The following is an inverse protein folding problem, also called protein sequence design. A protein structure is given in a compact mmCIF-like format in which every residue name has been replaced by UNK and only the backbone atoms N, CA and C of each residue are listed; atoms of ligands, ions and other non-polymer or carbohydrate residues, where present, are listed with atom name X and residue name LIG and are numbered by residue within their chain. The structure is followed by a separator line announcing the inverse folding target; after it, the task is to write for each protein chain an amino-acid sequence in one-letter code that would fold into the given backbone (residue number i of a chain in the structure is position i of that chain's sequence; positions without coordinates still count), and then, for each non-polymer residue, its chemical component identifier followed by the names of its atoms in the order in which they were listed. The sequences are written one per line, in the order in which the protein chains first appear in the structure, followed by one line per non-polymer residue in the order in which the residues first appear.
data_IF_354585222629
#
_entry.id   IF_354585222629
#
_cell.length_a   1.000
_cell.length_b   1.000
_cell.length_c   1.000
_cell.angle_alpha   90.00
_cell.angle_beta   90.00
_cell.angle_gamma   90.00
#
_symmetry.space_group_name_H-M   'P 1'
#
loop_
_entity.id
_entity.type
_entity.pdbx_description
1 polymer ?
#
# COMPACT_ATOMS: atom_id res chain seq x y z
N UNK A 1 71.65 30.19 -22.41
CA UNK A 1 71.00 30.11 -23.69
C UNK A 1 69.42 30.33 -23.06
N UNK A 2 68.70 31.58 -23.96
CA UNK A 2 67.67 32.03 -24.00
C UNK A 2 66.54 30.77 -24.01
N UNK A 3 65.40 31.15 -23.43
CA UNK A 3 64.00 30.69 -23.20
C UNK A 3 63.28 30.28 -24.52
N UNK A 4 62.64 29.76 -25.43
CA UNK A 4 62.20 29.35 -26.61
C UNK A 4 61.09 30.24 -26.50
N UNK A 5 60.46 30.65 -27.77
CA UNK A 5 59.26 31.30 -27.70
C UNK A 5 57.83 30.40 -27.03
N UNK A 6 58.46 29.64 -26.69
CA UNK A 6 57.07 28.85 -26.05
C UNK A 6 56.97 28.08 -24.08
N UNK A 7 57.95 28.55 -23.88
CA UNK A 7 58.17 28.26 -22.70
C UNK A 7 57.71 29.79 -21.50
N UNK A 8 57.15 29.40 -20.45
CA UNK A 8 56.59 30.17 -19.44
C UNK A 8 55.99 31.58 -20.02
N UNK A 9 54.51 31.13 -19.98
CA UNK A 9 53.63 32.07 -19.31
C UNK A 9 52.50 31.65 -18.20
N UNK A 10 52.89 30.71 -17.10
CA UNK A 10 52.47 30.53 -16.39
C UNK A 10 51.90 31.33 -14.80
N UNK A 11 52.05 32.22 -15.59
CA UNK A 11 51.97 33.86 -14.38
C UNK A 11 50.97 34.38 -13.76
N UNK A 12 49.64 34.47 -14.93
CA UNK A 12 48.52 35.07 -14.50
C UNK A 12 46.89 34.31 -15.04
N UNK A 13 46.04 33.31 -14.41
CA UNK A 13 45.00 32.86 -15.34
C UNK A 13 43.99 34.32 -15.23
N UNK A 14 44.62 35.18 -16.34
CA UNK A 14 43.58 36.10 -16.54
C UNK A 14 42.14 35.48 -17.49
N UNK A 15 42.19 34.46 -17.69
CA UNK A 15 40.83 33.66 -17.90
C UNK A 15 39.97 33.79 -16.72
N UNK A 16 38.96 34.88 -17.25
CA UNK A 16 37.64 34.68 -16.59
C UNK A 16 37.37 33.76 -16.81
N UNK A 17 37.40 32.70 -15.73
CA UNK A 17 36.85 30.97 -16.15
C UNK A 17 35.79 31.04 -15.83
N UNK A 18 34.70 31.28 -17.18
CA UNK A 18 33.46 31.66 -16.93
C UNK A 18 32.66 30.28 -15.94
N UNK A 19 32.02 30.36 -15.15
CA UNK A 19 31.50 28.97 -14.31
C UNK A 19 30.81 28.43 -15.77
N UNK A 20 31.08 27.21 -15.80
CA UNK A 20 30.77 26.46 -16.84
C UNK A 20 29.86 25.48 -15.66
N UNK A 21 29.04 25.60 -15.63
CA UNK A 21 27.86 24.73 -14.81
C UNK A 21 27.59 23.71 -15.66
N UNK A 22 28.37 22.51 -15.35
CA UNK A 22 27.56 21.06 -16.27
C UNK A 22 26.37 20.88 -15.73
N UNK A 23 25.05 21.25 -16.47
CA UNK A 23 24.29 21.11 -16.01
C UNK A 23 23.46 19.69 -16.24
N UNK A 24 24.41 18.87 -16.59
CA UNK A 24 24.46 17.53 -16.12
C UNK A 24 25.26 16.79 -14.97
N UNK A 25 26.05 17.91 -14.17
CA UNK A 25 26.22 17.91 -12.83
C UNK A 25 25.11 18.48 -11.48
N UNK A 26 23.84 19.05 -12.20
CA UNK A 26 22.63 19.13 -11.40
C UNK A 26 21.73 17.97 -11.47
N UNK A 27 21.84 16.98 -11.75
CA UNK A 27 20.96 15.70 -12.14
C UNK A 27 21.54 14.54 -11.13
N UNK A 28 21.91 15.24 -9.60
CA UNK A 28 22.33 14.50 -8.37
C UNK A 28 20.43 13.85 -8.38
N UNK A 29 20.07 12.73 -8.83
CA UNK A 29 18.56 12.25 -8.85
C UNK A 29 18.47 13.45 -7.09
N UNK A 30 17.45 13.87 -7.28
CA UNK A 30 16.96 14.76 -5.88
C UNK A 30 15.74 12.99 -5.20
N UNK A 31 16.39 13.29 -3.93
CA UNK A 31 15.64 12.18 -3.07
C UNK A 31 14.24 11.44 -3.64
N UNK A 32 13.39 12.34 -3.78
CA UNK A 32 12.04 12.34 -4.28
C UNK A 32 12.37 11.72 -5.41
N UNK A 33 13.11 11.73 -6.68
CA UNK A 33 13.57 11.44 -7.83
C UNK A 33 13.45 9.63 -8.29
N UNK A 34 14.35 9.07 -6.87
CA UNK A 34 14.79 7.96 -6.69
C UNK A 34 13.31 7.22 -5.98
N UNK A 35 12.70 7.59 -5.42
CA UNK A 35 11.44 7.04 -4.32
C UNK A 35 10.63 6.85 -5.95
N UNK A 36 10.52 8.41 -6.62
CA UNK A 36 9.61 7.75 -7.69
C UNK A 36 10.16 6.75 -8.88
N UNK A 37 11.35 6.83 -8.87
CA UNK A 37 12.06 5.45 -9.93
C UNK A 37 11.73 3.93 -9.10
N UNK A 38 11.56 3.73 -7.78
CA UNK A 38 11.46 3.12 -6.90
C UNK A 38 9.52 2.08 -6.97
N UNK A 39 9.01 3.05 -6.30
CA UNK A 39 8.04 3.32 -6.98
C UNK A 39 7.48 2.89 -8.50
N UNK A 40 7.65 3.38 -9.74
CA UNK A 40 7.17 2.85 -10.82
C UNK A 40 8.12 1.39 -10.78
N UNK A 41 8.87 0.96 -10.78
CA UNK A 41 9.88 -0.30 -10.35
C UNK A 41 8.52 -1.30 -8.98
N UNK A 42 7.96 -0.77 -8.56
CA UNK A 42 6.66 -1.24 -7.34
C UNK A 42 5.82 -1.73 -8.21
N UNK A 43 5.41 -0.47 -9.03
CA UNK A 43 4.14 -0.63 -9.93
C UNK A 43 4.14 -1.69 -10.67
N UNK A 44 5.43 -2.40 -11.87
CA UNK A 44 5.46 -3.16 -12.56
C UNK A 44 5.95 -4.47 -12.15
N UNK A 45 6.06 -4.51 -11.31
CA UNK A 45 6.42 -5.96 -10.24
C UNK A 45 7.00 -5.88 -9.04
N UNK A 46 7.03 -7.51 -8.24
CA UNK A 46 7.51 -7.54 -7.01
C UNK A 46 9.23 -6.94 -6.82
N UNK A 47 9.21 -6.05 -6.06
CA UNK A 47 10.21 -5.28 -5.44
C UNK A 47 11.14 -6.55 -5.00
N UNK A 48 12.64 -6.83 -4.97
CA UNK A 48 14.29 -7.54 -4.40
C UNK A 48 13.89 -6.57 -3.41
N UNK A 49 14.26 -7.81 -2.37
CA UNK A 49 14.41 -6.81 -1.02
C UNK A 49 15.20 -6.00 -0.46
N UNK A 50 15.98 -5.35 -1.29
CA UNK A 50 17.15 -4.41 -1.30
C UNK A 50 16.36 -2.91 -1.27
N UNK A 51 15.89 -3.14 -2.71
CA UNK A 51 15.03 -1.94 -2.83
C UNK A 51 13.79 -1.74 -2.21
N UNK A 52 13.30 -3.24 -1.57
CA UNK A 52 11.71 -2.98 -0.71
C UNK A 52 12.24 -2.01 0.60
N UNK A 53 13.77 -2.65 0.91
CA UNK A 53 14.28 -1.90 2.51
C UNK A 53 14.47 -0.82 2.11
N UNK A 54 15.02 -0.15 0.55
CA UNK A 54 15.48 1.19 0.66
C UNK A 54 13.74 1.99 0.77
N UNK A 55 12.66 1.80 -0.45
CA UNK A 55 11.71 2.11 -0.26
C UNK A 55 10.80 2.42 0.86
N UNK A 56 10.89 1.18 1.50
CA UNK A 56 10.35 1.58 3.00
C UNK A 56 11.30 2.46 3.88
N UNK A 57 12.40 2.26 4.26
CA UNK A 57 13.28 3.98 4.69
C UNK A 57 12.70 4.70 4.46
N UNK A 58 12.90 4.83 2.78
CA UNK A 58 12.21 6.49 2.34
C UNK A 58 10.85 6.54 2.89
N UNK A 59 10.23 6.24 2.74
CA UNK A 59 8.50 6.20 2.53
C UNK A 59 8.57 6.37 4.42
N UNK A 60 9.36 6.04 5.87
CA UNK A 60 9.45 6.02 6.60
C UNK A 60 10.38 7.41 7.15
N UNK A 61 10.85 7.90 6.44
CA UNK A 61 11.88 9.37 7.02
C UNK A 61 10.72 10.60 6.80
N UNK A 62 10.11 10.51 5.78
CA UNK A 62 9.22 12.07 5.20
C UNK A 62 8.36 11.41 4.65
N UNK A 63 7.27 12.69 5.05
CA UNK A 63 5.56 12.65 4.97
C UNK A 63 5.43 13.12 3.51
N UNK A 64 6.54 14.27 3.18
CA UNK A 64 6.46 15.14 1.73
C UNK A 64 6.89 13.57 0.51
N UNK A 65 7.41 13.08 0.91
CA UNK A 65 7.84 12.09 -0.29
C UNK A 65 6.52 11.33 -0.80
N UNK A 66 5.79 10.75 0.00
CA UNK A 66 4.79 10.00 0.03
C UNK A 66 3.77 11.17 -1.18
N UNK A 67 4.13 12.55 -0.96
CA UNK A 67 3.05 13.64 -1.76
C UNK A 67 3.84 13.40 -3.16
N UNK A 68 5.28 13.05 -3.41
CA UNK A 68 5.96 12.94 -4.87
C UNK A 68 6.44 11.58 -5.10
N UNK A 69 5.68 10.64 -4.17
CA UNK A 69 6.10 9.31 -5.14
C UNK A 69 4.88 8.91 -6.43
N UNK A 70 3.81 10.20 -6.75
CA UNK A 70 3.15 9.82 -7.90
C UNK A 70 2.40 8.47 -7.63
N UNK A 71 1.78 8.30 -6.63
CA UNK A 71 0.58 7.23 -6.54
C UNK A 71 -0.56 7.94 -6.72
N UNK A 72 -1.23 7.38 -7.58
CA UNK A 72 -2.66 7.88 -7.63
C UNK A 72 -3.62 6.25 -7.12
N UNK A 73 -4.87 6.78 -6.84
CA UNK A 73 -5.73 5.63 -6.06
C UNK A 73 -6.11 4.49 -7.31
N UNK A 74 -5.96 4.89 -8.96
CA UNK A 74 -6.13 3.90 -9.69
C UNK A 74 -4.98 2.84 -10.13
N UNK A 75 -3.85 3.49 -9.35
CA UNK A 75 -2.37 2.67 -9.57
C UNK A 75 -2.65 1.73 -8.35
N UNK A 76 -3.02 1.66 -7.50
CA UNK A 76 -3.20 1.19 -5.65
C UNK A 76 -3.64 -0.11 -5.87
N UNK A 77 -4.37 -0.82 -6.90
CA UNK A 77 -4.60 -1.97 -6.89
C UNK A 77 -3.44 -2.94 -7.24
N UNK A 78 -2.65 -2.21 -8.13
CA UNK A 78 -1.84 -3.25 -8.74
C UNK A 78 -0.27 -3.04 -7.70
N UNK A 79 -0.26 -1.66 -7.02
CA UNK A 79 0.68 -1.91 -5.97
C UNK A 79 0.12 -2.76 -4.98
N UNK A 80 -0.78 -2.95 -4.24
CA UNK A 80 -1.23 -4.20 -3.44
C UNK A 80 -0.58 -5.25 -4.03
N UNK A 81 -0.75 -5.60 -5.20
CA UNK A 81 -0.65 -7.24 -5.57
C UNK A 81 0.20 -7.35 -5.96
N UNK A 82 1.59 -6.59 -6.62
CA UNK A 82 3.12 -6.80 -6.71
C UNK A 82 3.47 -6.59 -5.20
N UNK A 83 3.50 -5.77 -4.21
CA UNK A 83 3.98 -5.02 -2.96
C UNK A 83 3.04 -5.39 -2.12
N UNK A 84 1.90 -5.92 -1.00
CA UNK A 84 1.42 -5.55 -0.11
C UNK A 84 1.84 -4.27 0.78
N UNK A 85 3.30 -4.84 1.48
CA UNK A 85 4.21 -4.36 2.75
C UNK A 85 4.21 -2.63 2.21
N UNK A 86 4.63 -2.34 0.96
CA UNK A 86 5.05 -1.03 0.57
C UNK A 86 3.28 -0.19 0.42
N UNK A 87 2.33 -1.06 -0.31
CA UNK A 87 1.05 -0.32 -0.22
C UNK A 87 0.70 -0.26 1.25
N UNK A 88 1.02 -1.07 1.61
CA UNK A 88 0.89 -0.32 3.33
C UNK A 88 1.26 0.41 4.41
N UNK A 89 2.77 0.65 3.99
CA UNK A 89 4.16 1.66 4.37
C UNK A 89 2.96 3.20 3.74
N UNK A 90 2.46 3.13 2.61
CA UNK A 90 1.92 3.82 1.95
C UNK A 90 0.80 4.60 2.27
N UNK A 91 -0.01 3.85 2.32
CA UNK A 91 -1.35 4.34 2.84
C UNK A 91 -1.87 4.36 4.69
N UNK A 92 -0.64 3.78 5.50
CA UNK A 92 -0.45 4.93 7.01
C UNK A 92 -0.23 5.75 6.85
N UNK A 93 0.88 6.17 6.00
CA UNK A 93 1.29 7.96 5.81
C UNK A 93 -0.05 8.83 5.17
N UNK A 94 -0.32 8.27 4.55
CA UNK A 94 -1.35 9.00 3.85
C UNK A 94 -2.87 8.95 4.52
N UNK A 95 -3.09 8.42 5.89
CA UNK A 95 -3.96 8.42 6.65
C UNK A 95 -4.19 10.00 7.04
N UNK A 96 -3.61 10.87 7.86
CA UNK A 96 -3.47 12.16 8.30
C UNK A 96 -3.82 12.83 6.86
N UNK A 97 -3.78 12.56 5.40
CA UNK A 97 -3.82 13.44 4.34
C UNK A 97 -5.40 13.60 4.11
N UNK A 98 -6.43 14.46 3.49
CA UNK A 98 -7.33 14.49 3.28
C UNK A 98 -7.57 13.69 2.12
N UNK A 99 -6.92 13.13 0.85
CA UNK A 99 -7.23 12.38 -0.24
C UNK A 99 -6.99 10.77 0.35
N UNK A 100 -7.03 10.61 1.80
CA UNK A 100 -6.80 9.23 2.16
C UNK A 100 -8.53 8.63 1.52
N UNK A 101 -9.42 9.28 1.67
CA UNK A 101 -10.95 8.67 0.64
C UNK A 101 -10.97 8.01 0.06
N UNK A 102 -10.13 8.88 -0.91
CA UNK A 102 -9.80 8.30 -2.04
C UNK A 102 -9.30 7.07 -2.65
N UNK A 103 -8.63 7.17 -1.46
CA UNK A 103 -7.29 6.03 -1.56
C UNK A 103 -8.56 4.46 -0.82
N UNK A 104 -8.87 4.52 0.28
CA UNK A 104 -10.16 3.93 0.89
C UNK A 104 -11.14 3.65 -0.65
N UNK A 105 -11.49 4.14 -1.02
CA UNK A 105 -12.55 3.89 -2.14
C UNK A 105 -11.97 3.18 -3.29
N UNK A 106 -10.90 2.98 -3.89
CA UNK A 106 -10.10 2.11 -4.39
C UNK A 106 -10.28 0.78 -4.11
N UNK A 107 -9.30 0.97 -2.35
CA UNK A 107 -9.40 -0.22 -1.53
C UNK A 107 -10.55 -1.14 -1.98
N UNK A 108 -11.77 -0.49 -1.71
CA UNK A 108 -13.19 -1.55 -1.21
C UNK A 108 -13.06 -1.67 -2.82
N UNK A 109 -12.90 -0.54 -4.26
CA UNK A 109 -13.48 -1.39 -5.24
C UNK A 109 -12.62 -2.47 -5.83
N UNK A 110 -11.22 -2.47 -5.09
CA UNK A 110 -10.71 -4.04 -6.04
C UNK A 110 -10.85 -5.38 -5.81
N UNK A 111 -10.46 -6.06 -6.58
CA UNK A 111 -11.09 -7.58 -6.42
C UNK A 111 -10.49 -8.20 -5.38
N UNK A 112 -10.91 -8.95 -3.88
CA UNK A 112 -10.51 -9.89 -3.11
C UNK A 112 -9.88 -10.85 -2.89
N UNK A 113 -8.53 -10.30 -2.20
CA UNK A 113 -7.55 -11.16 -3.13
C UNK A 113 -6.52 -11.62 -1.47
N UNK A 114 -5.69 -12.17 -1.20
CA UNK A 114 -4.87 -12.34 0.23
C UNK A 114 -3.71 -10.92 0.56
N UNK A 115 -3.56 -10.52 -0.86
CA UNK A 115 -2.83 -8.77 -0.88
C UNK A 115 -3.70 -8.09 0.04
N UNK A 116 -5.23 -7.81 -0.97
CA UNK A 116 -5.90 -7.03 0.31
C UNK A 116 -5.83 -6.76 1.09
N UNK A 117 -6.99 -7.93 1.59
CA UNK A 117 -7.18 -8.72 3.13
C UNK A 117 -5.71 -8.24 3.87
N UNK A 118 -4.85 -8.56 3.65
CA UNK A 118 -3.41 -8.25 4.44
C UNK A 118 -2.97 -6.42 5.02
N UNK A 119 -3.57 -6.24 3.94
CA UNK A 119 -3.14 -4.37 3.90
C UNK A 119 -4.24 -3.96 4.46
N UNK A 120 -5.55 -4.35 4.50
CA UNK A 120 -6.52 -3.93 5.55
C UNK A 120 -6.14 -3.98 6.71
N UNK A 121 -6.38 -5.63 6.83
CA UNK A 121 -5.96 -5.89 8.51
C UNK A 121 -4.57 -5.44 8.78
N UNK A 122 -3.58 -5.46 8.50
CA UNK A 122 -2.26 -3.99 8.94
C UNK A 122 -2.74 -2.42 9.01
N UNK A 123 -3.58 -2.22 8.39
CA UNK A 123 -4.01 -0.82 8.53
C UNK A 123 -5.12 -1.04 9.44
N UNK A 124 -5.92 -1.17 9.61
CA UNK A 124 -6.84 -1.56 10.83
C UNK A 124 -6.04 -1.78 12.40
N UNK A 125 -5.23 -2.25 12.33
CA UNK A 125 -4.16 -3.07 13.75
C UNK A 125 -3.37 -1.38 14.35
N UNK A 126 -3.05 -1.08 13.36
CA UNK A 126 -2.53 0.47 13.15
C UNK A 126 -2.88 2.06 13.74
N UNK A 127 -4.20 1.85 12.88
CA UNK A 127 -5.08 3.12 13.00
C UNK A 127 -6.45 2.74 12.64
N UNK A 128 -7.31 4.19 13.77
CA UNK A 128 -8.74 3.95 13.79
C UNK A 128 -8.65 4.18 12.17
N UNK A 129 -9.73 3.12 11.39
CA UNK A 129 -10.05 3.51 9.95
C UNK A 129 -11.86 4.00 10.30
N UNK A 130 -12.42 5.07 9.13
CA UNK A 130 -13.71 4.99 9.16
C UNK A 130 -14.25 3.35 9.44
N UNK A 131 -15.42 3.69 10.59
CA UNK A 131 -16.43 2.45 10.24
C UNK A 131 -17.15 2.29 9.01
N UNK A 132 -17.90 3.71 8.33
CA UNK A 132 -18.42 3.44 6.93
C UNK A 132 -17.51 2.64 5.87
N UNK A 133 -16.04 3.09 5.83
CA UNK A 133 -15.01 2.19 5.01
C UNK A 133 -14.99 0.67 5.58
N UNK A 134 -14.52 0.37 6.71
CA UNK A 134 -15.05 -0.76 7.22
C UNK A 134 -15.73 -1.78 6.71
N UNK A 135 -16.74 -0.83 6.92
CA UNK A 135 -18.62 -1.70 6.79
C UNK A 135 -18.57 -1.92 4.79
N UNK A 136 -18.18 -0.79 4.02
CA UNK A 136 -18.42 -1.31 2.89
C UNK A 136 -17.33 -1.92 2.62
N UNK A 137 -16.02 -2.31 3.40
CA UNK A 137 -15.13 -3.40 2.76
C UNK A 137 -15.83 -4.93 2.92
N UNK A 138 -16.16 -5.43 4.48
CA UNK A 138 -16.84 -6.56 4.51
C UNK A 138 -17.77 -6.58 3.59
N UNK A 139 -18.92 -5.71 3.10
CA UNK A 139 -19.92 -5.87 2.52
C UNK A 139 -19.81 -6.40 0.92
N UNK A 140 -18.61 -5.57 0.56
CA UNK A 140 -17.79 -6.30 -0.46
C UNK A 140 -17.30 -7.92 -0.85
N UNK A 141 -16.68 -7.64 0.75
CA UNK A 141 -16.02 -9.35 0.76
C UNK A 141 -17.53 -10.16 1.06
N UNK A 142 -18.53 -10.27 1.40
CA UNK A 142 -19.69 -11.04 0.96
C UNK A 142 -19.88 -11.26 0.06
N UNK A 143 -20.15 -10.11 -0.78
CA UNK A 143 -20.74 -9.73 -2.28
C UNK A 143 -19.88 -10.58 -3.54
N UNK A 144 -18.78 -10.59 -2.84
CA UNK A 144 -17.11 -11.10 -3.63
C UNK A 144 -17.38 -12.76 -3.51
N UNK A 145 -17.90 -12.96 -2.46
CA UNK A 145 -17.77 -14.44 -2.32
C UNK A 145 -19.13 -15.09 -2.49
N UNK A 146 -20.42 -14.79 -2.62
CA UNK A 146 -21.52 -14.86 -3.58
C UNK A 146 -21.00 -14.93 -5.05
N UNK A 147 -20.74 -13.88 -5.56
CA UNK A 147 -20.39 -14.04 -7.25
C UNK A 147 -18.84 -14.89 -7.75
N UNK A 148 -18.48 -15.31 -6.87
CA UNK A 148 -17.78 -16.54 -7.20
C UNK A 148 -18.30 -17.84 -7.79
N UNK A 149 -17.64 -18.14 -9.01
CA UNK A 149 -18.51 -19.54 -10.01
C UNK A 149 -17.75 -20.12 -9.14
N UNK A 150 -16.43 -20.54 -9.32
CA UNK A 150 -15.75 -22.25 -8.80
C UNK A 150 -16.38 -22.15 -7.56
N UNK A 151 -16.25 -23.46 -7.12
CA UNK A 151 -16.90 -23.66 -5.61
C UNK A 151 -15.88 -23.74 -5.16
N UNK A 152 -14.26 -24.42 -5.73
CA UNK A 152 -13.29 -24.25 -5.27
C UNK A 152 -12.66 -23.67 -4.82
N UNK A 153 -12.46 -22.20 -5.12
CA UNK A 153 -11.92 -21.04 -5.39
C UNK A 153 -12.50 -20.42 -4.09
N UNK A 154 -14.29 -20.07 -4.31
CA UNK A 154 -15.44 -19.74 -3.50
C UNK A 154 -15.05 -20.50 -2.25
N UNK A 155 -14.38 -21.59 -1.50
CA UNK A 155 -14.33 -22.39 -0.54
C UNK A 155 -12.89 -21.68 0.19
N UNK A 156 -12.46 -21.62 -1.02
CA UNK A 156 -10.93 -21.09 0.42
C UNK A 156 -11.19 -19.66 0.08
N UNK A 157 -11.59 -18.39 -0.79
CA UNK A 157 -12.04 -17.38 -0.58
C UNK A 157 -12.79 -17.07 0.49
N UNK A 158 -13.93 -17.90 1.11
CA UNK A 158 -15.05 -17.64 1.85
C UNK A 158 -13.60 -18.36 3.40
N UNK A 159 -12.82 -19.13 3.52
CA UNK A 159 -11.67 -19.43 4.62
C UNK A 159 -11.07 -17.96 5.35
N UNK A 160 -10.55 -17.40 3.96
CA UNK A 160 -9.97 -16.34 4.11
C UNK A 160 -10.45 -15.13 4.67
N UNK A 161 -11.85 -14.83 3.90
CA UNK A 161 -12.44 -13.75 4.54
C UNK A 161 -13.38 -14.44 5.98
N UNK A 162 -13.35 -15.62 6.14
CA UNK A 162 -13.65 -15.68 7.21
C UNK A 162 -12.54 -15.52 8.85
N UNK A 163 -10.96 -15.70 8.58
CA UNK A 163 -10.03 -15.56 9.50
C UNK A 163 -9.85 -13.93 9.35
N UNK A 164 -10.39 -13.48 8.44
CA UNK A 164 -10.11 -11.66 8.36
C UNK A 164 -11.15 -11.07 9.52
N UNK A 165 -12.38 -11.17 9.14
CA UNK A 165 -13.27 -11.22 9.99
C UNK A 165 -13.32 -11.64 11.79
N UNK A 166 -12.70 -12.96 11.91
CA UNK A 166 -12.12 -13.36 12.94
C UNK A 166 -11.09 -12.07 13.42
N UNK A 167 -10.09 -11.92 13.21
CA UNK A 167 -9.18 -10.88 12.96
C UNK A 167 -10.08 -9.57 13.65
N UNK A 168 -10.97 -9.13 13.07
CA UNK A 168 -11.32 -7.74 12.83
C UNK A 168 -12.32 -7.26 14.59
N UNK A 169 -12.88 -8.81 14.97
CA UNK A 169 -13.45 -8.95 15.88
C UNK A 169 -12.78 -9.36 17.17
N UNK A 170 -11.90 -9.59 17.03
CA UNK A 170 -10.73 -9.84 18.30
C UNK A 170 -9.87 -8.71 18.72
N UNK A 171 -9.64 -7.98 17.69
CA UNK A 171 -9.30 -6.68 17.76
C UNK A 171 -10.26 -5.21 18.24
N UNK A 172 -11.52 -5.18 18.14
CA UNK A 172 -12.60 -5.02 18.39
C UNK A 172 -12.85 -4.02 17.73
N UNK A 173 -12.52 -3.90 16.30
CA UNK A 173 -12.13 -2.69 15.42
C UNK A 173 -13.75 -2.11 14.82
N UNK A 174 -14.76 -2.41 14.54
CA UNK A 174 -16.00 -2.77 14.10
C UNK A 174 -17.13 -2.58 15.60
N UNK A 175 -18.20 -1.88 15.32
CA UNK A 175 -19.63 -2.39 15.86
C UNK A 175 -20.15 -3.13 15.96
N UNK A 176 -19.91 -4.21 16.02
CA UNK A 176 -20.59 -5.68 15.43
C UNK A 176 -21.76 -5.72 15.80
N UNK A 177 -22.64 -4.53 16.11
CA UNK A 177 -24.10 -4.54 15.96
C UNK A 177 -24.82 -4.28 14.57
N UNK A 178 -24.02 -2.89 14.07
CA UNK A 178 -24.41 -3.05 12.69
C UNK A 178 -24.51 -4.08 11.18
N UNK A 179 -23.41 -5.18 11.71
CA UNK A 179 -23.20 -5.37 10.87
C UNK A 179 -23.15 -6.86 11.01
N UNK A 180 -24.09 -7.51 12.39
CA UNK A 180 -24.11 -8.54 13.05
C UNK A 180 -25.10 -9.50 11.95
N UNK A 181 -26.43 -8.96 11.63
CA UNK A 181 -27.66 -9.61 10.63
C UNK A 181 -26.50 -10.18 9.53
N UNK A 182 -25.61 -9.42 8.72
CA UNK A 182 -24.86 -9.99 6.98
C UNK A 182 -24.30 -10.56 7.51
N UNK A 183 -23.18 -10.78 8.63
CA UNK A 183 -22.34 -11.66 8.56
C UNK A 183 -22.72 -13.10 9.52
N UNK A 184 -24.25 -13.00 10.16
CA UNK A 184 -24.30 -14.71 10.63
C UNK A 184 -25.23 -14.50 9.26
N UNK A 185 -25.97 -14.21 8.34
CA UNK A 185 -26.30 -14.71 7.29
C UNK A 185 -25.28 -15.36 6.67
N UNK A 186 -23.90 -14.69 5.95
CA UNK A 186 -23.27 -15.43 5.46
C UNK A 186 -22.50 -16.43 6.30
N UNK A 187 -22.56 -16.24 7.84
CA UNK A 187 -22.16 -17.36 8.23
C UNK A 187 -22.68 -19.48 8.18
N UNK A 188 -24.32 -18.92 7.94
CA UNK A 188 -24.97 -19.26 7.90
C UNK A 188 -25.28 -20.32 6.51
N UNK A 189 -25.09 -19.68 5.54
CA UNK A 189 -24.69 -20.08 4.02
C UNK A 189 -23.61 -20.79 3.72
N UNK A 190 -23.09 -20.01 3.99
CA UNK A 190 -21.17 -21.04 4.25
C UNK A 190 -20.87 -22.00 5.42
N UNK A 191 -22.06 -22.46 5.97
CA UNK A 191 -21.88 -23.22 7.25
C UNK A 191 -21.57 -24.44 7.23
N UNK A 192 -21.25 -25.34 6.05
CA UNK A 192 -20.46 -26.30 5.51
C UNK A 192 -18.93 -26.07 5.49
N UNK A 193 -18.37 -24.87 5.83
CA UNK A 193 -16.82 -24.16 6.08
C UNK A 193 -16.78 -24.40 7.60
N UNK A 194 -15.93 -24.99 7.93
CA UNK A 194 -14.77 -24.61 9.06
C UNK A 194 -15.43 -24.03 9.90
N UNK A 195 -14.40 -22.56 9.37
CA UNK A 195 -14.39 -21.49 9.43
C UNK A 195 -15.38 -20.67 9.45
N UNK A 196 -16.30 -20.64 8.63
CA UNK A 196 -17.60 -20.28 8.68
C UNK A 196 -18.77 -20.23 9.87
N UNK A 197 -18.58 -21.74 10.31
CA UNK A 197 -19.27 -22.30 11.48
C UNK A 197 -18.19 -22.21 12.74
N UNK A 198 -17.04 -21.46 13.03
CA UNK A 198 -16.26 -21.11 13.61
C UNK A 198 -16.36 -19.73 14.05
N UNK A 199 -16.76 -18.74 12.74
CA UNK A 199 -16.95 -17.33 13.02
C UNK A 199 -18.14 -17.20 13.78
N UNK A 200 -19.42 -18.07 13.30
CA UNK A 200 -20.79 -17.93 13.88
C UNK A 200 -20.37 -18.48 15.35
N UNK A 201 -20.10 -19.34 15.88
CA UNK A 201 -20.12 -19.35 17.62
C UNK A 201 -19.31 -18.24 18.06
N UNK A 202 -18.75 -18.12 17.46
CA UNK A 202 -17.41 -16.38 17.92
C UNK A 202 -18.66 -15.49 17.96
N UNK A 203 -19.65 -15.00 17.06
CA UNK A 203 -20.38 -13.94 17.04
C UNK A 203 -21.45 -14.27 18.01
N UNK A 204 -22.27 -15.52 18.20
CA UNK A 204 -22.93 -15.66 19.15
C UNK A 204 -22.31 -15.44 20.57
N UNK A 205 -20.86 -15.64 20.73
CA UNK A 205 -20.61 -15.29 22.00
C UNK A 205 -20.05 -13.55 22.51
N UNK A 206 -20.90 -13.06 21.66
CA UNK A 206 -20.89 -11.25 21.54
C UNK A 206 -22.05 -10.47 21.64
N UNK A 207 -22.80 -11.85 21.22
CA UNK A 207 -24.45 -11.29 21.47
C UNK A 207 -25.22 -11.26 22.96
#
# INVERSE_FOLDING_TARGET
MPVGPGEVEWLHPTTALGLVWDPSMAEVPSFGSIVQELMERALRGPLPPGAQGAILSALASDVEVVHHCGLSPGRLPVLVENNPTVATEVLLRLVASPVMGDYLTALVRMDLSLHSMEVVSRLTTQVELPPEFVHAFIANCIVSCENVSDRYMQNRLVRLVCVFLQNLIQNKIFNVHDLFTEVQSFCIEFSRIREAAGLFRLLKTLE
#
